data_IF_626160118349
#
_entry.id   IF_626160118349
#
_cell.length_a   1.000
_cell.length_b   1.000
_cell.length_c   1.000
_cell.angle_alpha   90.00
_cell.angle_beta   90.00
_cell.angle_gamma   90.00
#
_symmetry.space_group_name_H-M   'P 1'
#
loop_
_entity.id
_entity.type
_entity.pdbx_description
1 polymer ?
#
# COMPACT_ATOMS: atom_id res chain seq x y z
N UNK A 1 2.55 25.67 -20.29
CA UNK A 1 2.25 25.77 -18.98
C UNK A 1 2.46 24.85 -17.97
N UNK A 2 2.58 24.59 -17.19
CA UNK A 2 3.18 23.70 -16.11
C UNK A 2 1.63 23.93 -15.32
N UNK A 3 1.08 22.34 -15.52
CA UNK A 3 -0.31 22.19 -14.95
C UNK A 3 -0.16 21.75 -13.62
N UNK A 4 -1.10 22.76 -12.65
CA UNK A 4 -0.61 23.20 -11.43
C UNK A 4 -1.68 21.74 -10.46
N UNK A 5 -2.42 21.45 -11.62
CA UNK A 5 -3.08 20.39 -11.04
C UNK A 5 -2.07 18.63 -10.70
N UNK A 6 -1.01 18.49 -11.62
CA UNK A 6 -0.23 17.58 -11.63
C UNK A 6 0.72 17.82 -10.06
N UNK A 7 1.09 19.06 -9.78
CA UNK A 7 1.63 19.05 -8.09
C UNK A 7 0.47 18.80 -7.23
N UNK A 8 -0.35 18.55 -6.97
CA UNK A 8 -1.60 18.41 -6.10
C UNK A 8 -1.61 16.90 -6.13
N UNK A 9 -1.34 16.20 -7.83
CA UNK A 9 -1.35 14.70 -7.67
C UNK A 9 0.36 13.84 -6.99
N UNK A 10 1.35 14.90 -6.74
CA UNK A 10 2.35 14.22 -6.11
C UNK A 10 2.38 14.56 -4.34
N UNK A 11 1.27 14.72 -4.27
CA UNK A 11 1.19 14.79 -2.67
C UNK A 11 -0.78 14.12 -2.20
N UNK A 12 -1.20 13.13 -3.59
CA UNK A 12 -2.56 12.45 -3.18
C UNK A 12 -1.74 11.18 -2.66
N UNK A 13 -2.94 10.99 -1.95
CA UNK A 13 -3.03 8.86 -1.28
C UNK A 13 -4.18 8.60 -1.80
N UNK A 14 -3.79 7.12 -1.90
CA UNK A 14 -4.83 6.78 -2.44
C UNK A 14 -5.06 5.42 -1.33
N UNK A 15 -6.70 5.35 -0.59
CA UNK A 15 -7.31 4.98 0.21
C UNK A 15 -7.81 3.55 -0.09
N UNK A 16 -6.99 2.42 -0.21
CA UNK A 16 -6.99 1.07 -0.14
C UNK A 16 -7.40 0.06 0.69
N UNK A 17 -8.89 0.08 0.65
CA UNK A 17 -9.54 -1.21 1.54
C UNK A 17 -8.75 -2.64 1.55
N UNK A 18 -8.36 -2.85 2.50
CA UNK A 18 -7.40 -4.15 2.35
C UNK A 18 -8.45 -4.92 3.35
N UNK A 19 -8.75 -5.96 3.14
CA UNK A 19 -9.45 -7.07 3.92
C UNK A 19 -9.02 -8.57 3.16
N UNK A 20 -8.48 -9.44 4.30
CA UNK A 20 -7.90 -10.43 3.97
C UNK A 20 -7.70 -11.58 5.10
N UNK A 21 -7.93 -13.13 5.13
CA UNK A 21 -7.84 -14.02 6.69
C UNK A 21 -6.49 -14.20 6.38
N UNK A 22 -5.89 -14.33 7.01
CA UNK A 22 -4.66 -15.53 6.98
C UNK A 22 -4.45 -16.16 8.52
N UNK A 23 -4.32 -17.30 8.43
CA UNK A 23 -4.33 -18.51 9.61
C UNK A 23 -5.31 -18.56 10.62
N UNK A 24 -6.75 -17.79 10.01
CA UNK A 24 -7.78 -17.68 11.18
C UNK A 24 -7.52 -16.17 11.86
N UNK A 25 -6.69 -15.55 11.21
CA UNK A 25 -6.48 -13.82 11.72
C UNK A 25 -7.15 -13.01 10.48
N UNK A 26 -7.59 -12.01 10.75
CA UNK A 26 -8.77 -11.69 10.08
C UNK A 26 -7.91 -9.89 10.17
N UNK A 27 -7.32 -9.72 8.79
CA UNK A 27 -7.12 -8.17 8.73
C UNK A 27 -7.86 -7.50 7.96
N UNK A 28 -8.74 -6.67 8.61
CA UNK A 28 -9.35 -5.19 8.11
C UNK A 28 -9.31 -4.02 8.42
N UNK A 29 -8.30 -3.27 7.16
CA UNK A 29 -8.42 -1.58 7.73
C UNK A 29 -8.14 -1.63 5.98
N UNK A 30 -7.89 -0.13 5.94
CA UNK A 30 -7.75 1.08 4.84
C UNK A 30 -6.33 1.51 4.85
N UNK A 31 -5.60 0.66 4.04
CA UNK A 31 -4.17 1.09 3.45
C UNK A 31 -3.92 2.58 2.44
N UNK A 32 -3.55 3.42 3.11
CA UNK A 32 -2.90 4.57 2.60
C UNK A 32 -1.89 4.59 1.70
N UNK A 33 -2.12 4.20 0.44
CA UNK A 33 -0.85 4.19 -0.70
C UNK A 33 -0.21 5.69 -1.30
N UNK A 34 1.03 5.94 -1.40
CA UNK A 34 1.38 7.23 -1.87
C UNK A 34 1.34 6.79 -3.51
N UNK A 35 1.07 7.35 -3.96
CA UNK A 35 0.98 8.31 -5.72
C UNK A 35 2.41 7.65 -6.25
N UNK A 36 2.76 6.97 -6.85
CA UNK A 36 3.72 7.33 -7.68
C UNK A 36 4.34 7.16 -9.03
N UNK A 37 4.85 7.75 -9.98
CA UNK A 37 4.48 7.77 -11.07
C UNK A 37 5.00 6.45 -11.65
N UNK A 38 4.50 6.22 -13.18
CA UNK A 38 4.67 4.86 -13.81
C UNK A 38 5.93 4.33 -13.69
N UNK A 39 6.99 5.07 -14.62
CA UNK A 39 8.33 4.97 -14.77
C UNK A 39 8.89 4.22 -13.13
N UNK A 40 8.40 5.26 -11.83
CA UNK A 40 8.88 4.07 -10.21
C UNK A 40 7.89 3.36 -10.71
N UNK A 41 6.83 3.10 -10.69
CA UNK A 41 5.96 1.61 -10.37
C UNK A 41 6.52 0.45 -11.09
N UNK A 42 6.69 0.48 -12.65
CA UNK A 42 6.89 -0.34 -13.28
C UNK A 42 8.91 -1.02 -12.64
N UNK A 43 10.01 0.17 -12.70
CA UNK A 43 11.08 0.27 -12.31
C UNK A 43 10.65 -1.08 -10.57
N UNK A 44 9.51 -0.69 -9.59
CA UNK A 44 9.70 -1.25 -8.66
C UNK A 44 8.31 -3.03 -8.90
N UNK A 45 7.94 -3.13 -10.10
CA UNK A 45 7.10 -4.37 -10.42
C UNK A 45 8.30 -5.51 -11.27
N UNK A 46 9.20 -4.70 -11.97
CA UNK A 46 9.84 -5.63 -13.09
C UNK A 46 11.31 -5.52 -12.78
N UNK A 47 12.03 -5.81 -11.70
CA UNK A 47 13.30 -6.13 -11.01
C UNK A 47 13.26 -7.53 -11.00
N UNK A 48 14.07 -8.40 -11.12
CA UNK A 48 14.51 -9.53 -10.58
C UNK A 48 14.87 -9.61 -9.48
N UNK A 49 15.07 -8.40 -8.33
CA UNK A 49 15.73 -8.20 -6.94
C UNK A 49 14.02 -6.90 -5.96
N UNK A 50 13.33 -6.98 -7.00
CA UNK A 50 12.03 -6.49 -5.79
C UNK A 50 11.06 -7.47 -5.08
N UNK A 51 12.02 -7.04 -3.38
CA UNK A 51 11.19 -7.58 -2.70
C UNK A 51 9.61 -7.27 -2.06
N UNK A 52 9.11 -8.31 -2.19
CA UNK A 52 7.26 -7.49 -1.98
C UNK A 52 7.39 -6.61 -0.42
N UNK A 53 8.48 -6.48 0.53
CA UNK A 53 8.72 -6.03 1.58
C UNK A 53 8.63 -4.74 1.18
N UNK A 54 10.19 -4.43 0.34
CA UNK A 54 10.68 -3.09 0.43
C UNK A 54 9.65 -2.33 -0.77
N UNK A 55 8.54 -3.31 -1.77
CA UNK A 55 7.64 -2.49 -2.20
C UNK A 55 6.32 -1.64 -1.53
N UNK A 56 5.94 -2.17 -0.60
CA UNK A 56 5.09 -2.04 0.58
C UNK A 56 5.21 -1.10 1.64
N UNK A 57 7.13 -1.27 1.65
CA UNK A 57 7.57 0.12 2.41
C UNK A 57 7.39 1.28 1.90
N UNK A 58 7.79 1.25 0.85
CA UNK A 58 7.82 2.64 -0.22
C UNK A 58 6.89 3.10 -0.89
N UNK A 59 5.16 2.17 -0.63
CA UNK A 59 3.91 2.45 -1.45
C UNK A 59 3.21 2.79 -0.05
N UNK A 60 3.56 2.20 1.02
CA UNK A 60 2.44 2.23 2.05
C UNK A 60 2.81 3.44 2.59
N UNK A 61 2.19 4.39 3.24
CA UNK A 61 2.26 5.58 3.88
C UNK A 61 1.66 5.64 5.26
N UNK A 62 0.76 4.53 5.05
CA UNK A 62 -0.22 4.72 6.67
C UNK A 62 -1.17 3.61 6.09
N UNK A 63 -2.04 3.71 7.45
CA UNK A 63 -3.42 3.14 7.65
C UNK A 63 -4.36 3.45 8.29
N UNK A 64 -5.90 3.06 8.08
CA UNK A 64 -6.79 3.43 9.12
C UNK A 64 -7.83 2.46 9.40
N UNK A 65 -8.40 2.73 10.53
CA UNK A 65 -8.88 1.44 11.05
C UNK A 65 -8.88 0.25 10.86
N UNK A 66 -7.08 0.06 11.59
CA UNK A 66 -7.04 -1.31 11.71
C UNK A 66 -7.23 -1.84 13.10
N UNK A 67 -7.95 -2.73 12.68
CA UNK A 67 -8.67 -3.14 14.32
C UNK A 67 -8.19 -5.02 14.36
N UNK A 68 -7.14 -4.69 15.90
CA UNK A 68 -6.26 -5.92 16.19
C UNK A 68 -6.95 -6.22 17.55
N UNK A 69 -7.61 -7.32 17.60
CA UNK A 69 -8.44 -7.88 18.96
C UNK A 69 -9.24 -6.88 19.46
N UNK A 70 -10.04 -5.89 18.90
CA UNK A 70 -10.72 -4.72 19.55
C UNK A 70 -10.19 -3.91 20.08
N UNK A 71 -8.73 -3.99 19.42
CA UNK A 71 -7.99 -2.05 19.44
C UNK A 71 -7.57 -1.52 18.54
N UNK A 72 -7.66 -0.40 17.91
CA UNK A 72 -7.02 -0.24 17.25
C UNK A 72 -5.93 0.33 16.99
N UNK A 73 -5.08 -0.35 16.06
CA UNK A 73 -3.77 0.05 15.46
C UNK A 73 -3.09 0.84 14.73
N UNK A 74 -3.07 2.08 15.19
CA UNK A 74 -2.04 2.75 14.59
C UNK A 74 -1.37 2.59 13.60
N UNK A 75 -0.80 3.14 12.89
CA UNK A 75 0.10 2.82 11.71
C UNK A 75 1.51 3.40 12.47
N UNK A 76 2.28 2.57 12.32
CA UNK A 76 3.54 2.54 13.02
C UNK A 76 4.69 1.71 11.93
N UNK A 77 6.17 1.77 11.91
CA UNK A 77 6.94 1.32 10.82
C UNK A 77 6.98 -0.02 11.89
N UNK A 78 7.43 -0.41 12.94
CA UNK A 78 7.74 -1.34 13.57
C UNK A 78 6.33 -2.21 13.67
N UNK A 79 5.03 -2.10 13.13
CA UNK A 79 4.03 -3.18 13.41
C UNK A 79 4.26 -3.49 11.63
N UNK A 80 4.75 -2.40 10.71
CA UNK A 80 4.26 -2.62 9.50
C UNK A 80 5.43 -4.10 9.05
N UNK A 81 6.97 -3.56 9.68
CA UNK A 81 8.02 -4.78 9.87
C UNK A 81 7.53 -6.14 10.15
N UNK A 82 6.31 -6.21 11.27
CA UNK A 82 6.31 -7.36 12.30
C UNK A 82 5.00 -7.73 11.11
N UNK A 83 4.37 -7.20 10.11
CA UNK A 83 3.50 -7.89 9.23
C UNK A 83 4.10 -8.51 7.98
N UNK A 84 5.18 -7.62 7.57
CA UNK A 84 5.89 -8.02 6.40
C UNK A 84 7.01 -8.99 6.83
N UNK A 85 7.44 -9.44 8.29
CA UNK A 85 8.20 -10.70 7.86
C UNK A 85 7.52 -12.21 7.77
N UNK A 86 6.03 -11.96 7.37
CA UNK A 86 5.12 -13.10 6.37
C UNK A 86 5.09 -12.74 5.26
N UNK A 87 5.73 -13.78 4.25
CA UNK A 87 5.63 -13.68 3.13
C UNK A 87 4.17 -13.40 2.20
N UNK A 88 3.13 -13.98 2.95
CA UNK A 88 2.04 -14.02 2.39
C UNK A 88 1.47 -12.90 2.60
N UNK A 89 1.67 -12.16 3.50
CA UNK A 89 1.01 -10.76 4.09
C UNK A 89 1.58 -9.71 2.89
N UNK A 90 2.98 -9.87 2.76
CA UNK A 90 4.05 -8.91 2.24
C UNK A 90 3.40 -8.73 0.82
N UNK A 91 3.39 -10.25 0.21
CA UNK A 91 2.98 -10.49 -1.07
C UNK A 91 1.73 -10.18 -1.54
N UNK A 92 0.84 -10.32 -0.47
CA UNK A 92 -1.08 -9.13 -0.47
C UNK A 92 -0.79 -8.20 -0.27
N UNK A 93 0.21 -7.60 0.35
CA UNK A 93 0.11 -5.88 0.77
C UNK A 93 1.08 -5.37 -0.58
N UNK A 94 1.84 -6.01 -1.47
CA UNK A 94 2.49 -5.64 -2.53
C UNK A 94 0.94 -5.82 -3.27
N UNK A 95 0.77 -6.67 -3.56
CA UNK A 95 -0.46 -6.62 -4.68
C UNK A 95 -1.42 -5.68 -4.84
N UNK A 96 -1.79 -5.22 -3.72
CA UNK A 96 -2.82 -4.82 -3.24
C UNK A 96 -2.75 -2.88 -3.49
N UNK A 97 -1.33 -2.90 -3.28
CA UNK A 97 -0.54 -1.72 -3.02
C UNK A 97 -0.27 -0.99 -4.88
N UNK A 98 0.50 -2.42 -5.61
CA UNK A 98 -0.04 -2.00 -6.89
C UNK A 98 -1.32 -2.03 -7.65
N UNK A 99 -2.18 -2.28 -6.93
CA UNK A 99 -3.42 -2.75 -7.80
C UNK A 99 -4.13 -1.29 -7.34
N UNK A 100 -3.94 -0.86 -6.43
CA UNK A 100 -4.33 0.63 -5.43
C UNK A 100 -3.30 1.36 -6.90
N UNK A 101 -2.47 1.56 -7.33
CA UNK A 101 -1.71 2.38 -8.66
C UNK A 101 -3.22 2.44 -10.07
N UNK A 102 -2.65 1.01 -10.56
CA UNK A 102 -3.42 1.09 -11.48
C UNK A 102 -5.65 1.13 -11.35
N UNK A 103 -5.90 1.44 -10.23
CA UNK A 103 -7.29 1.19 -9.84
C UNK A 103 -7.18 3.15 -10.01
N UNK A 104 -6.08 4.26 -9.95
CA UNK A 104 -6.71 4.99 -9.84
C UNK A 104 -6.99 5.62 -11.24
N UNK A 105 -6.81 4.64 -12.62
CA UNK A 105 -7.53 4.84 -13.61
C UNK A 105 -8.76 5.20 -14.00
N UNK A 106 -9.30 6.27 -14.06
CA UNK A 106 -11.00 6.78 -14.45
C UNK A 106 -12.00 6.56 -13.56
N UNK A 107 -12.14 7.45 -12.39
CA UNK A 107 -13.63 8.19 -12.79
C UNK A 107 -13.98 9.41 -13.57
N UNK A 108 -14.64 8.87 -14.35
CA UNK A 108 -14.85 9.47 -15.60
C UNK A 108 -16.29 9.60 -15.24
#
# INVERSE_FOLDING_TARGET
MKLTCLKKLSSALIDCPVKFEFGGVLFDFTAQVKLVDEVTLTAMTTGEKVSDKKTVKDLLVGWSGFNDEGKNVPFDKETLDEMLVYGAISGRLAVECVNAQYRVIEKN
#
